data_IF_887569470238
#
_entry.id   IF_887569470238
#
_cell.length_a   1.000
_cell.length_b   1.000
_cell.length_c   1.000
_cell.angle_alpha   90.00
_cell.angle_beta   90.00
_cell.angle_gamma   90.00
#
_symmetry.space_group_name_H-M   'P 1'
#
loop_
_entity.id
_entity.type
_entity.pdbx_description
1 polymer ?
#
# COMPACT_ATOMS: atom_id res chain seq x y z
N UNK A 1 28.32 35.37 36.58
CA UNK A 1 27.61 35.57 37.49
C UNK A 1 26.12 34.90 37.55
N UNK A 2 26.39 33.48 37.80
CA UNK A 2 25.61 32.88 38.71
C UNK A 2 24.03 33.71 38.95
N UNK A 3 23.17 32.35 37.83
CA UNK A 3 22.55 32.01 39.16
C UNK A 3 21.40 30.79 38.65
N UNK A 4 21.53 29.42 38.76
CA UNK A 4 20.88 28.34 39.21
C UNK A 4 19.03 28.19 39.03
N UNK A 5 19.09 27.08 38.66
CA UNK A 5 18.06 25.85 39.21
C UNK A 5 16.93 26.04 39.20
N UNK A 6 15.61 25.12 38.52
CA UNK A 6 15.20 24.22 39.63
C UNK A 6 14.43 22.85 38.49
N UNK A 7 14.73 21.99 38.98
CA UNK A 7 13.76 20.49 39.07
C UNK A 7 12.60 20.34 39.28
N UNK A 8 11.83 20.38 38.53
CA UNK A 8 10.48 19.60 39.11
C UNK A 8 10.26 18.67 38.76
N UNK A 9 10.17 17.18 39.06
CA UNK A 9 9.51 15.93 38.93
C UNK A 9 8.07 16.19 39.06
N UNK A 10 7.44 15.62 38.28
CA UNK A 10 5.89 14.99 38.45
C UNK A 10 5.51 13.80 37.89
N UNK A 11 5.31 12.36 38.65
CA UNK A 11 5.33 11.43 38.27
C UNK A 11 3.35 11.40 38.84
N UNK A 12 2.66 10.83 37.84
CA UNK A 12 1.29 10.73 38.49
C UNK A 12 0.91 9.39 37.48
N UNK A 13 1.36 8.06 37.81
CA UNK A 13 0.10 7.57 38.87
C UNK A 13 -0.73 6.54 37.45
N UNK A 14 -0.26 5.82 37.29
CA UNK A 14 -1.22 4.27 36.76
C UNK A 14 -2.21 4.26 37.68
N UNK A 15 -3.57 4.11 37.31
CA UNK A 15 -4.84 3.20 38.51
C UNK A 15 -5.42 2.68 37.76
N UNK A 16 -4.97 1.39 37.46
CA UNK A 16 -5.56 -0.08 37.40
C UNK A 16 -6.54 -0.31 37.89
N UNK A 17 -8.09 -0.34 38.27
CA UNK A 17 -9.20 -1.08 37.45
C UNK A 17 -9.27 -2.24 37.27
N UNK A 18 -9.29 -3.68 37.96
CA UNK A 18 -9.56 -4.67 37.52
C UNK A 18 -11.12 -4.90 38.92
N UNK A 19 -12.04 -5.55 37.80
CA UNK A 19 -13.09 -6.19 38.65
C UNK A 19 -13.18 -7.28 37.42
N UNK A 20 -13.03 -8.96 38.05
CA UNK A 20 -13.70 -9.96 37.47
C UNK A 20 -15.33 -9.73 37.39
N UNK A 21 -15.44 -10.52 36.41
CA UNK A 21 -16.41 -11.82 36.83
C UNK A 21 -16.53 -12.99 35.71
N UNK A 22 -16.40 -13.88 36.38
CA UNK A 22 -16.33 -15.42 36.01
C UNK A 22 -17.51 -16.24 35.54
N UNK A 23 -17.21 -17.11 34.79
CA UNK A 23 -17.97 -18.41 34.44
C UNK A 23 -19.50 -17.93 34.03
N UNK A 24 -20.19 -19.14 32.99
CA UNK A 24 -20.01 -20.01 33.13
C UNK A 24 -20.55 -20.42 31.67
N UNK A 25 -19.85 -21.44 31.40
CA UNK A 25 -20.43 -22.53 30.09
C UNK A 25 -21.52 -23.10 30.32
N UNK A 26 -22.25 -23.74 29.43
CA UNK A 26 -22.80 -25.08 29.47
C UNK A 26 -22.79 -25.98 28.25
N UNK A 27 -22.37 -27.09 28.47
CA UNK A 27 -22.29 -28.59 27.60
C UNK A 27 -24.06 -28.36 27.69
N UNK A 28 -24.49 -29.39 26.56
CA UNK A 28 -24.11 -30.67 25.98
C UNK A 28 -25.20 -30.64 25.13
N UNK A 29 -25.18 -31.67 23.74
CA UNK A 29 -25.13 -32.90 23.88
C UNK A 29 -25.30 -33.35 22.53
N UNK A 30 -24.82 -34.77 22.32
CA UNK A 30 -24.39 -35.56 21.29
C UNK A 30 -24.92 -36.33 20.23
N UNK A 31 -24.39 -36.87 19.81
CA UNK A 31 -25.03 -37.91 18.34
C UNK A 31 -26.01 -37.91 16.90
N UNK A 32 -25.55 -38.56 15.90
CA UNK A 32 -25.32 -39.77 15.51
C UNK A 32 -24.30 -40.11 14.15
N UNK A 33 -23.35 -40.73 13.80
CA UNK A 33 -23.02 -41.04 12.68
C UNK A 33 -24.34 -41.13 11.70
N UNK A 34 -23.58 -41.46 10.49
CA UNK A 34 -23.19 -42.40 9.25
C UNK A 34 -23.44 -41.61 7.96
N UNK A 35 -22.15 -42.33 7.53
CA UNK A 35 -21.43 -41.81 6.31
C UNK A 35 -22.57 -43.15 5.44
N UNK A 36 -22.65 -42.52 3.98
CA UNK A 36 -23.40 -43.82 2.82
C UNK A 36 -23.72 -42.53 1.60
N UNK A 37 -22.82 -43.17 0.29
CA UNK A 37 -23.24 -42.95 -1.06
C UNK A 37 -24.00 -42.72 -1.58
N UNK A 38 -24.48 -41.86 -2.90
CA UNK A 38 -25.16 -42.60 -4.02
C UNK A 38 -25.03 -41.56 -4.67
N UNK A 39 -24.12 -42.66 -6.07
CA UNK A 39 -24.20 -42.57 -7.31
C UNK A 39 -25.44 -42.07 -7.67
N UNK A 40 -25.78 -41.00 -9.19
CA UNK A 40 -26.74 -40.58 -9.88
C UNK A 40 -27.19 -39.41 -10.83
N UNK A 41 -25.92 -39.26 -11.57
CA UNK A 41 -26.31 -38.37 -13.23
C UNK A 41 -27.37 -37.43 -13.41
N UNK A 42 -26.96 -36.53 -13.93
CA UNK A 42 -27.20 -35.59 -15.17
C UNK A 42 -28.97 -35.79 -15.07
N UNK A 43 -29.44 -34.03 -15.20
CA UNK A 43 -29.58 -33.23 -17.05
C UNK A 43 -30.38 -32.22 -16.46
N UNK A 44 -29.63 -31.18 -17.89
CA UNK A 44 -30.39 -29.78 -18.55
C UNK A 44 -30.95 -28.74 -17.82
N UNK A 45 -30.00 -27.38 -17.84
CA UNK A 45 -30.40 -26.20 -17.74
C UNK A 45 -29.94 -25.72 -18.84
N UNK A 46 -30.89 -25.21 -19.98
CA UNK A 46 -30.07 -23.98 -20.78
C UNK A 46 -30.11 -22.19 -20.04
N UNK A 47 -29.23 -21.40 -20.49
CA UNK A 47 -29.52 -20.23 -20.97
C UNK A 47 -29.09 -19.10 -19.46
N UNK A 48 -27.95 -18.72 -20.23
CA UNK A 48 -28.17 -17.25 -20.28
C UNK A 48 -26.64 -16.69 -20.84
N UNK A 49 -26.72 -16.37 -21.98
CA UNK A 49 -25.57 -15.36 -23.07
C UNK A 49 -25.27 -14.40 -22.11
N UNK A 50 -23.48 -14.02 -22.20
CA UNK A 50 -23.26 -12.62 -21.75
C UNK A 50 -23.31 -11.56 -21.18
N UNK A 51 -22.94 -11.37 -20.12
CA UNK A 51 -22.19 -10.23 -20.21
C UNK A 51 -20.93 -9.84 -19.32
N UNK A 52 -19.97 -10.09 -20.42
CA UNK A 52 -18.47 -9.90 -19.52
C UNK A 52 -18.34 -9.07 -19.06
N UNK A 53 -18.47 -8.62 -17.60
CA UNK A 53 -17.79 -7.82 -17.09
C UNK A 53 -16.35 -7.48 -17.59
N UNK A 54 -16.56 -6.41 -18.37
CA UNK A 54 -14.80 -5.96 -18.53
C UNK A 54 -14.86 -5.53 -17.30
N UNK A 55 -13.12 -6.63 -17.01
CA UNK A 55 -12.52 -6.27 -16.15
C UNK A 55 -11.40 -5.23 -16.65
N UNK A 56 -11.64 -4.15 -15.52
CA UNK A 56 -10.76 -2.77 -16.13
C UNK A 56 -9.83 -3.05 -16.08
N UNK A 57 -8.98 -3.66 -17.19
CA UNK A 57 -7.43 -3.48 -17.34
C UNK A 57 -6.96 -3.03 -16.56
N UNK A 58 -5.28 -2.94 -15.74
CA UNK A 58 -5.15 -1.71 -15.31
C UNK A 58 -3.89 -1.65 -15.96
N UNK A 59 -3.61 -2.61 -16.52
CA UNK A 59 -2.28 -2.56 -18.26
C UNK A 59 -2.45 -1.46 -19.29
N UNK A 60 -3.26 -0.77 -18.94
CA UNK A 60 -3.56 0.22 -20.72
C UNK A 60 -3.79 2.13 -19.87
N UNK A 61 -3.27 2.06 -18.28
CA UNK A 61 -2.68 3.79 -18.94
C UNK A 61 -1.68 3.74 -20.02
N UNK A 62 -1.72 4.16 -20.72
CA UNK A 62 -0.86 4.77 -21.89
C UNK A 62 0.23 5.40 -21.62
N UNK A 63 1.31 5.14 -21.68
CA UNK A 63 2.57 4.99 -21.30
C UNK A 63 2.80 6.85 -21.90
N UNK A 64 2.68 7.89 -20.81
CA UNK A 64 2.62 9.07 -21.22
C UNK A 64 4.13 9.58 -21.62
N UNK A 65 4.53 9.83 -22.44
CA UNK A 65 6.15 10.45 -22.90
C UNK A 65 5.86 11.76 -21.94
N UNK A 66 6.89 12.09 -21.01
CA UNK A 66 7.07 13.48 -20.35
C UNK A 66 8.52 13.95 -20.04
N UNK A 67 8.57 15.36 -20.19
CA UNK A 67 10.09 15.76 -20.30
C UNK A 67 10.83 15.10 -19.44
N UNK A 68 12.35 15.28 -19.40
CA UNK A 68 13.05 15.13 -18.13
C UNK A 68 13.45 15.21 -16.85
N UNK A 69 12.58 16.54 -17.10
CA UNK A 69 12.15 17.61 -15.94
C UNK A 69 11.27 17.31 -14.70
N UNK A 70 9.96 17.19 -15.55
CA UNK A 70 8.85 16.17 -15.20
C UNK A 70 8.88 15.00 -14.54
N UNK A 71 9.37 14.07 -15.45
CA UNK A 71 10.12 12.85 -14.41
C UNK A 71 10.91 13.01 -13.79
N UNK A 72 11.31 13.88 -13.44
CA UNK A 72 12.66 14.30 -12.02
C UNK A 72 11.73 14.69 -11.08
N UNK A 73 11.06 15.55 -11.12
CA UNK A 73 9.64 16.35 -10.46
C UNK A 73 8.93 15.15 -10.05
N UNK A 74 8.37 14.21 -10.92
CA UNK A 74 7.44 13.37 -10.30
C UNK A 74 7.97 12.13 -9.50
N UNK A 75 9.02 11.68 -9.70
CA UNK A 75 10.16 10.86 -8.92
C UNK A 75 10.54 11.38 -7.13
N UNK A 76 10.98 12.64 -7.52
CA UNK A 76 10.99 13.22 -6.56
C UNK A 76 10.10 13.13 -5.28
N UNK A 77 9.16 13.46 -5.81
CA UNK A 77 7.41 13.15 -5.37
C UNK A 77 7.17 11.74 -5.11
N UNK A 78 7.35 10.70 -5.88
CA UNK A 78 7.13 9.73 -5.12
C UNK A 78 7.91 8.69 -4.37
N UNK A 79 9.12 9.47 -4.20
CA UNK A 79 10.14 8.85 -3.26
C UNK A 79 10.11 9.34 -2.10
N UNK A 80 9.15 11.07 -2.11
CA UNK A 80 9.00 11.38 -0.70
C UNK A 80 8.06 10.88 0.14
N UNK A 81 6.89 10.20 -0.81
CA UNK A 81 5.94 9.69 -0.35
C UNK A 81 6.08 8.24 -0.34
N UNK A 82 6.84 7.58 -0.89
CA UNK A 82 7.66 6.14 -0.58
C UNK A 82 8.17 6.00 0.80
N UNK A 83 8.77 7.23 1.15
CA UNK A 83 9.48 7.53 2.19
C UNK A 83 9.01 7.86 3.54
N UNK A 84 7.95 8.25 3.60
CA UNK A 84 7.03 8.49 4.42
C UNK A 84 5.86 7.77 4.63
N UNK A 85 5.85 6.49 3.89
CA UNK A 85 4.82 5.26 4.07
C UNK A 85 5.66 4.03 4.48
N UNK A 86 7.39 4.23 4.68
CA UNK A 86 8.46 3.58 5.22
C UNK A 86 8.44 4.15 6.84
N UNK A 87 8.49 5.35 6.76
CA UNK A 87 8.13 6.23 8.69
C UNK A 87 6.85 6.10 9.07
N UNK A 88 6.33 5.72 8.39
CA UNK A 88 4.03 5.26 8.77
C UNK A 88 3.85 6.33 8.98
N UNK A 89 4.40 7.64 8.08
CA UNK A 89 3.60 9.06 8.38
C UNK A 89 2.63 9.24 7.55
N UNK A 90 1.13 9.75 7.68
CA UNK A 90 0.27 9.72 6.98
C UNK A 90 0.21 11.19 6.75
N UNK A 91 0.80 11.99 7.43
CA UNK A 91 1.07 13.46 7.73
C UNK A 91 1.86 13.88 5.85
N UNK A 92 2.93 13.47 6.55
CA UNK A 92 4.19 13.62 5.24
C UNK A 92 4.03 12.69 4.28
N UNK A 93 3.16 11.51 3.71
CA UNK A 93 2.51 10.78 2.85
C UNK A 93 1.52 11.58 1.91
N UNK A 94 0.29 12.46 2.92
CA UNK A 94 -0.35 13.26 2.42
C UNK A 94 0.16 14.61 1.44
N UNK A 95 1.22 15.19 2.58
CA UNK A 95 1.91 16.45 1.52
C UNK A 95 2.45 15.76 0.63
N UNK A 96 3.57 14.60 0.55
CA UNK A 96 3.94 14.85 -0.97
C UNK A 96 3.02 13.87 -1.91
N UNK A 97 1.93 13.55 -1.44
CA UNK A 97 0.88 12.80 -2.47
C UNK A 97 0.55 14.49 -3.22
N UNK A 98 0.17 15.60 -2.64
CA UNK A 98 -0.02 16.42 -2.73
C UNK A 98 1.07 17.25 -3.69
N UNK A 99 2.33 17.19 -3.40
CA UNK A 99 3.11 17.45 -4.16
C UNK A 99 3.74 17.12 -5.35
N UNK A 100 3.15 15.62 -5.45
CA UNK A 100 2.89 14.64 -6.51
C UNK A 100 2.20 15.13 -7.55
N UNK A 101 0.66 15.09 -7.26
CA UNK A 101 -0.61 16.05 -7.78
C UNK A 101 0.29 16.82 -9.13
N UNK A 102 0.90 18.07 -8.34
CA UNK A 102 1.17 19.45 -8.96
C UNK A 102 2.13 19.16 -9.75
N UNK A 103 3.33 17.60 -10.17
CA UNK A 103 3.79 17.62 -10.91
C UNK A 103 3.32 16.21 -12.27
N UNK A 104 1.76 16.34 -11.68
CA UNK A 104 0.89 15.63 -12.75
C UNK A 104 0.71 16.42 -13.96
N UNK A 105 0.58 16.21 -15.23
CA UNK A 105 -0.42 17.05 -16.35
C UNK A 105 -1.86 16.28 -16.24
N UNK A 106 -2.71 17.42 -16.70
CA UNK A 106 -3.83 17.00 -16.75
C UNK A 106 -3.91 15.98 -17.62
N UNK A 107 -3.23 15.15 -18.87
CA UNK A 107 -3.17 14.40 -19.64
C UNK A 107 -3.26 12.99 -18.91
N UNK A 108 -2.46 12.79 -17.76
CA UNK A 108 -2.75 11.89 -16.42
C UNK A 108 -3.99 12.11 -15.57
N UNK A 109 -4.90 12.28 -15.61
CA UNK A 109 -6.08 12.42 -15.36
C UNK A 109 -6.41 11.11 -14.16
N UNK A 110 -6.43 10.21 -14.88
CA UNK A 110 -6.59 9.30 -13.63
C UNK A 110 -5.71 9.07 -12.60
N UNK A 111 -4.38 9.11 -13.34
CA UNK A 111 -3.24 8.85 -11.90
C UNK A 111 -3.39 9.86 -10.84
N UNK A 112 -3.77 11.67 -11.52
CA UNK A 112 -4.29 12.27 -10.66
C UNK A 112 -5.52 12.39 -9.89
N UNK A 113 -5.98 11.92 -9.99
CA UNK A 113 -7.02 11.28 -9.35
C UNK A 113 -6.90 10.46 -8.47
N UNK A 114 -6.38 9.13 -8.64
CA UNK A 114 -5.80 8.13 -7.95
C UNK A 114 -4.95 9.05 -6.07
N UNK A 115 -3.94 9.83 -6.67
CA UNK A 115 -2.52 10.49 -5.81
C UNK A 115 -4.09 11.75 -4.82
N UNK A 116 -4.15 12.71 -5.56
CA UNK A 116 -5.73 13.54 -5.20
C UNK A 116 -6.26 12.77 -4.04
N UNK A 117 -6.89 11.70 -4.25
CA UNK A 117 -7.31 10.29 -2.91
C UNK A 117 -6.77 9.91 -1.96
N UNK A 118 -5.46 10.11 -2.16
CA UNK A 118 -4.85 9.99 -1.15
C UNK A 118 -4.62 10.80 -0.01
N UNK A 119 -4.86 12.08 -0.07
CA UNK A 119 -4.82 13.25 0.46
C UNK A 119 -5.92 13.25 1.77
N UNK A 120 -7.12 12.44 1.27
CA UNK A 120 -8.09 12.13 1.73
C UNK A 120 -8.64 11.11 2.92
N UNK A 121 -7.58 10.21 2.64
CA UNK A 121 -7.30 9.09 3.32
C UNK A 121 -7.00 9.55 4.89
N UNK A 122 -7.72 8.97 6.03
CA UNK A 122 -7.29 8.96 7.52
C UNK A 122 -6.41 8.64 8.25
N UNK A 123 -6.26 7.07 7.94
CA UNK A 123 -4.93 6.44 7.65
C UNK A 123 -3.93 5.90 6.99
N UNK A 124 -2.83 5.64 7.43
CA UNK A 124 -1.38 5.34 6.73
C UNK A 124 -1.72 4.02 5.17
N UNK A 125 -2.63 3.45 6.00
CA UNK A 125 -3.05 1.57 5.50
C UNK A 125 -3.64 2.07 4.26
N UNK A 126 -4.57 2.85 4.07
CA UNK A 126 -5.41 3.30 3.33
C UNK A 126 -4.53 3.94 2.50
N UNK A 127 -3.86 4.82 2.91
CA UNK A 127 -2.62 5.43 2.09
C UNK A 127 -1.82 4.76 1.04
N UNK A 128 -1.68 3.48 1.85
CA UNK A 128 -0.94 2.37 1.29
C UNK A 128 -1.37 1.12 0.45
N UNK A 129 -2.38 1.77 0.25
CA UNK A 129 -3.65 0.90 -0.32
C UNK A 129 -3.44 1.71 -2.19
N UNK A 130 -3.23 2.42 -1.63
CA UNK A 130 -3.42 3.18 -2.94
C UNK A 130 -2.25 4.00 -3.64
N UNK A 131 -1.21 3.25 -2.95
CA UNK A 131 0.58 3.32 -3.38
C UNK A 131 0.49 2.36 -4.12
N UNK A 132 0.01 1.17 -3.82
CA UNK A 132 0.35 0.47 -4.23
C UNK A 132 0.05 0.27 -6.16
N UNK A 133 -1.59 0.74 -6.24
CA UNK A 133 -1.90 1.10 -7.88
C UNK A 133 -0.86 2.14 -7.88
N UNK A 134 -0.21 3.43 -7.24
CA UNK A 134 0.76 4.17 -7.84
C UNK A 134 1.96 3.96 -8.31
N UNK A 135 2.40 2.78 -7.52
CA UNK A 135 3.83 2.28 -8.11
C UNK A 135 3.72 1.43 -9.44
N UNK A 136 2.70 1.26 -9.58
CA UNK A 136 1.93 -0.18 -11.17
C UNK A 136 2.18 1.55 -11.91
N UNK A 137 1.50 2.65 -11.87
CA UNK A 137 1.22 3.77 -12.65
C UNK A 137 3.05 4.14 -13.08
N UNK A 138 3.71 4.69 -12.31
CA UNK A 138 4.86 5.38 -11.81
C UNK A 138 5.91 4.27 -13.06
N UNK A 139 5.98 3.08 -12.91
CA UNK A 139 6.60 2.16 -13.29
C UNK A 139 6.71 1.98 -14.81
N UNK A 140 4.88 2.26 -14.81
CA UNK A 140 5.14 2.40 -16.23
C UNK A 140 5.47 3.77 -17.03
N UNK A 141 5.26 4.77 -16.26
CA UNK A 141 5.95 6.51 -16.42
C UNK A 141 7.69 5.86 -17.18
N UNK A 142 8.08 6.16 -15.41
CA UNK A 142 9.62 4.91 -16.22
C UNK A 142 9.74 4.55 -17.10
N UNK A 143 9.10 3.35 -17.30
CA UNK A 143 9.68 2.27 -18.26
C UNK A 143 9.21 3.15 -19.60
N UNK A 144 8.21 3.86 -19.57
CA UNK A 144 8.62 4.49 -21.56
C UNK A 144 9.37 5.90 -21.13
N UNK A 145 9.71 6.16 -20.09
CA UNK A 145 10.54 7.28 -20.21
C UNK A 145 12.34 7.00 -19.69
N UNK A 146 12.43 5.49 -19.84
CA UNK A 146 13.73 4.79 -19.50
C UNK A 146 14.79 5.55 -19.74
N UNK A 147 14.98 6.28 -21.30
CA UNK A 147 15.89 7.19 -21.82
C UNK A 147 16.61 8.34 -20.79
N UNK A 148 15.12 9.17 -20.12
CA UNK A 148 15.59 10.13 -19.35
C UNK A 148 15.58 9.54 -17.61
N UNK A 149 15.96 8.73 -17.31
CA UNK A 149 16.00 8.84 -16.10
C UNK A 149 17.12 8.49 -15.70
N UNK A 150 17.42 9.65 -14.62
CA UNK A 150 18.67 9.96 -13.88
C UNK A 150 19.08 9.21 -12.46
N UNK A 151 20.32 8.90 -12.56
CA UNK A 151 20.13 7.63 -11.72
C UNK A 151 19.92 6.11 -11.80
N UNK A 152 20.17 5.29 -10.35
CA UNK A 152 19.44 4.09 -10.05
C UNK A 152 17.94 4.67 -9.58
N UNK A 153 17.08 3.72 -10.31
CA UNK A 153 15.63 3.19 -9.87
C UNK A 153 15.52 1.34 -9.84
N UNK A 154 15.32 1.04 -8.66
CA UNK A 154 14.79 -0.30 -8.58
C UNK A 154 13.14 -0.25 -8.06
N UNK A 155 13.24 -1.93 -9.23
CA UNK A 155 11.84 -2.39 -8.67
C UNK A 155 11.80 -3.26 -7.65
N UNK A 156 11.47 -2.86 -6.56
CA UNK A 156 11.65 -3.76 -5.43
C UNK A 156 10.48 -4.18 -5.42
N UNK A 157 10.08 -5.53 -4.53
CA UNK A 157 8.79 -6.23 -4.17
C UNK A 157 8.97 -7.29 -3.18
N UNK A 158 8.23 -7.13 -2.68
CA UNK A 158 7.71 -7.76 -1.21
C UNK A 158 6.66 -8.98 -1.26
N UNK A 159 6.70 -10.43 -1.54
CA UNK A 159 5.95 -11.42 -1.54
C UNK A 159 4.87 -11.46 -0.43
N UNK A 160 5.03 -10.38 1.05
CA UNK A 160 3.91 -10.70 1.86
C UNK A 160 3.17 -9.52 1.71
N UNK A 161 2.99 -8.61 1.05
CA UNK A 161 2.29 -7.55 0.80
C UNK A 161 0.92 -7.33 0.67
N UNK A 162 0.12 -6.87 1.39
CA UNK A 162 -1.18 -7.42 1.27
C UNK A 162 -2.20 -8.67 1.31
N UNK A 163 -1.71 -9.58 2.21
CA UNK A 163 -1.90 -10.57 2.98
C UNK A 163 -1.42 -11.62 2.03
N UNK A 164 -0.27 -11.78 1.54
CA UNK A 164 0.85 -12.45 0.46
C UNK A 164 0.21 -12.48 -0.85
N UNK A 165 -0.40 -11.39 -1.33
CA UNK A 165 -0.70 -10.88 -2.56
C UNK A 165 0.35 -10.04 -3.81
N UNK A 166 1.29 -9.82 -2.46
CA UNK A 166 2.33 -9.14 -2.89
C UNK A 166 2.39 -8.06 -3.52
N UNK A 167 3.45 -7.31 -3.61
CA UNK A 167 3.03 -5.92 -4.48
C UNK A 167 4.73 -5.23 -4.49
N UNK A 168 5.29 -4.51 -5.81
CA UNK A 168 6.16 -3.63 -5.90
C UNK A 168 6.44 -1.85 -5.80
N UNK A 169 7.50 -1.81 -5.34
CA UNK A 169 7.49 -0.40 -5.33
C UNK A 169 8.76 0.42 -6.41
N UNK A 170 8.65 1.36 -6.31
CA UNK A 170 10.24 1.88 -6.65
C UNK A 170 11.13 2.13 -5.53
N UNK A 171 12.43 2.49 -5.97
CA UNK A 171 13.59 2.86 -4.80
C UNK A 171 14.91 3.28 -5.50
N UNK A 172 15.36 4.40 -4.80
CA UNK A 172 16.81 4.97 -5.23
C UNK A 172 17.87 4.16 -4.55
N UNK A 173 17.77 3.72 -3.77
CA UNK A 173 18.14 2.78 -2.91
C UNK A 173 18.59 1.36 -3.34
N UNK A 174 19.78 0.37 -3.40
CA UNK A 174 19.02 -1.05 -3.15
C UNK A 174 18.60 -1.47 -2.11
N UNK A 175 18.98 -1.07 -1.08
CA UNK A 175 18.66 -1.28 0.33
C UNK A 175 16.71 -1.32 0.34
N UNK A 176 16.24 -2.59 0.81
CA UNK A 176 15.30 -2.51 0.87
C UNK A 176 14.48 -1.90 2.41
N UNK A 177 13.75 -1.22 2.39
CA UNK A 177 12.83 0.01 3.22
C UNK A 177 11.46 -0.14 2.18
N UNK A 178 10.54 -1.15 2.79
CA UNK A 178 9.54 -1.82 3.07
C UNK A 178 8.27 -0.74 2.83
N UNK A 179 7.52 0.08 2.19
CA UNK A 179 6.50 1.15 2.34
C UNK A 179 5.40 0.22 2.75
N UNK A 180 4.77 -0.90 2.91
CA UNK A 180 3.50 -1.51 3.17
C UNK A 180 3.61 -2.05 4.76
N UNK A 181 4.58 -1.73 5.32
CA UNK A 181 4.89 -2.38 6.48
C UNK A 181 5.17 -1.92 7.24
N UNK A 182 6.14 -0.57 6.51
CA UNK A 182 6.59 0.22 7.46
C UNK A 182 7.54 -0.44 8.90
N UNK A 183 7.94 -0.03 9.94
CA UNK A 183 8.48 -0.39 11.11
C UNK A 183 8.52 -1.93 11.32
N UNK A 184 6.83 -2.81 10.99
CA UNK A 184 7.14 -3.68 11.36
C UNK A 184 7.52 -4.90 10.56
N UNK A 185 8.33 -4.75 9.02
CA UNK A 185 8.73 -5.53 8.28
C UNK A 185 9.39 -4.79 7.31
N UNK A 186 10.03 -3.63 7.85
CA UNK A 186 11.14 -2.59 6.96
C UNK A 186 11.73 -3.81 5.96
N UNK A 187 12.60 -4.56 5.95
CA UNK A 187 13.19 -5.58 5.30
C UNK A 187 12.99 -6.34 4.46
N UNK A 188 11.47 -6.68 4.61
CA UNK A 188 10.54 -7.35 3.42
C UNK A 188 11.07 -7.02 2.10
N UNK A 189 11.52 -7.71 1.68
CA UNK A 189 11.71 -7.63 -0.41
C UNK A 189 13.09 -8.02 -1.05
N UNK A 190 12.69 -7.75 -1.86
CA UNK A 190 14.18 -7.97 -3.15
C UNK A 190 14.14 -7.10 -4.08
N UNK A 191 15.41 -6.40 -4.64
CA UNK A 191 15.42 -6.11 -6.06
C UNK A 191 14.72 -7.03 -6.93
N UNK A 192 14.32 -6.70 -7.82
CA UNK A 192 13.87 -7.53 -8.94
C UNK A 192 14.35 -7.03 -10.21
N UNK A 193 14.32 -5.74 -10.60
CA UNK A 193 14.70 -4.46 -11.68
C UNK A 193 15.72 -3.91 -11.23
N UNK A 194 16.22 -3.28 -11.80
CA UNK A 194 17.34 -1.94 -12.23
C UNK A 194 16.18 -1.31 -13.45
N UNK A 195 16.13 -0.09 -13.32
CA UNK A 195 14.96 0.54 -14.43
C UNK A 195 16.07 1.10 -15.36
#
# INVERSE_FOLDING_TARGET
>A
MKTKIFTTLLAAAFIVQACDTKKQANDEHAHHDKAEMHDGEHMHGEGQAHAHAEEMNPDKMEASTVSKEQLESMLSSYFSLKDALVNTSAEEAKKAASDLVKNLTDEMSNLKSLVSGMQQKEDVEAIRADFEKLSSSMYNVVKANADKVEGAVYKQYCPMAFNNKGAFWLSQEETIMNPYFGDKMLKCGKVQEEL
#
